data_IF_763592891850
#
_entry.id   IF_763592891850
#
_cell.length_a   1.000
_cell.length_b   1.000
_cell.length_c   1.000
_cell.angle_alpha   90.00
_cell.angle_beta   90.00
_cell.angle_gamma   90.00
#
_symmetry.space_group_name_H-M   'P 1'
#
loop_
_entity.id
_entity.type
_entity.pdbx_description
1 polymer ?
#
# COMPACT_ATOMS: atom_id res chain seq x y z
N UNK A 1 -7.73 15.07 15.36
CA UNK A 1 -6.97 14.18 14.30
C UNK A 1 -8.07 13.77 13.37
N UNK A 2 -9.15 14.16 12.70
CA UNK A 2 -10.09 13.22 11.48
C UNK A 2 -9.46 11.97 11.00
N UNK A 3 -10.14 11.02 11.10
CA UNK A 3 -9.78 10.31 10.35
C UNK A 3 -11.02 9.74 9.20
N UNK A 4 -10.44 10.37 8.12
CA UNK A 4 -11.45 10.76 6.56
C UNK A 4 -11.11 9.98 6.35
N UNK A 5 -12.39 9.02 6.45
CA UNK A 5 -12.93 7.75 5.78
C UNK A 5 -13.67 8.16 4.08
N UNK A 6 -13.19 8.44 3.33
CA UNK A 6 -13.43 8.35 1.57
C UNK A 6 -12.91 7.44 0.50
N UNK A 7 -13.10 6.47 0.18
CA UNK A 7 -12.73 5.56 -0.85
C UNK A 7 -11.63 5.70 -1.69
N UNK A 8 -11.74 7.41 -1.91
CA UNK A 8 -10.54 7.89 -2.65
C UNK A 8 -9.32 8.14 -2.01
N UNK A 9 -9.36 8.07 -0.42
CA UNK A 9 -8.30 8.20 0.75
C UNK A 9 -7.50 6.68 0.61
N UNK A 10 -8.17 5.17 0.11
CA UNK A 10 -7.32 4.16 -0.07
C UNK A 10 -7.13 3.57 -0.99
N UNK A 11 -7.22 5.07 -2.14
CA UNK A 11 -6.88 4.12 -3.31
C UNK A 11 -5.24 5.50 -3.38
N UNK A 12 -5.58 6.51 -2.98
CA UNK A 12 -3.99 7.50 -2.48
C UNK A 12 -3.08 6.56 -1.87
N UNK A 13 -3.61 6.12 -0.71
CA UNK A 13 -2.79 5.05 0.43
C UNK A 13 -1.91 3.89 -0.65
N UNK A 14 -2.78 3.52 -1.78
CA UNK A 14 -2.45 2.54 -2.03
C UNK A 14 -1.19 2.84 -3.27
N UNK A 15 -1.80 3.64 -3.61
CA UNK A 15 -0.75 4.54 -4.69
C UNK A 15 0.33 4.81 -4.19
N UNK A 16 0.57 5.67 -3.14
CA UNK A 16 1.85 6.19 -2.49
C UNK A 16 1.97 4.69 -2.17
N UNK A 17 2.30 3.90 -1.16
CA UNK A 17 2.40 2.45 -1.31
C UNK A 17 3.43 1.47 -2.47
N UNK A 18 2.46 2.11 -3.44
CA UNK A 18 3.12 1.39 -5.07
C UNK A 18 4.90 2.73 -5.34
N UNK A 19 4.51 3.48 -5.13
CA UNK A 19 5.87 4.79 -4.99
C UNK A 19 6.83 4.23 -4.06
N UNK A 20 6.58 4.17 -2.98
CA UNK A 20 7.54 3.68 -1.83
C UNK A 20 8.06 2.36 -2.44
N UNK A 21 7.04 1.59 -2.53
CA UNK A 21 7.48 -0.20 -3.63
C UNK A 21 8.88 -0.41 -4.78
N UNK A 22 8.42 1.20 -5.21
CA UNK A 22 9.25 1.37 -6.73
C UNK A 22 11.04 1.88 -5.98
N UNK A 23 10.55 3.29 -4.90
CA UNK A 23 11.58 3.51 -4.81
C UNK A 23 12.95 2.78 -3.90
N UNK A 24 12.23 1.49 -3.52
CA UNK A 24 12.73 0.67 -2.42
C UNK A 24 13.48 -0.50 -3.64
N UNK A 25 12.76 -0.82 -4.33
CA UNK A 25 13.48 -2.05 -5.58
C UNK A 25 14.27 -1.09 -6.44
N UNK A 26 14.22 0.47 -6.82
CA UNK A 26 15.74 1.22 -7.06
C UNK A 26 17.05 1.20 -6.23
N UNK A 27 16.51 1.74 -5.00
CA UNK A 27 17.68 1.17 -3.91
C UNK A 27 18.14 -0.10 -3.94
N UNK A 28 17.55 -0.95 -3.72
CA UNK A 28 17.88 -2.60 -4.15
C UNK A 28 18.91 -2.83 -4.72
N UNK A 29 18.79 -2.67 -6.28
CA UNK A 29 19.44 -2.40 -7.27
C UNK A 29 20.34 -1.41 -7.63
N UNK A 30 20.51 -0.43 -6.76
CA UNK A 30 21.50 0.92 -6.70
C UNK A 30 22.57 -0.11 -5.60
N UNK A 31 22.12 -1.49 -5.09
CA UNK A 31 22.82 -1.62 -3.76
C UNK A 31 22.55 -0.84 -2.66
N UNK A 32 21.95 0.09 -2.64
CA UNK A 32 22.00 0.70 -1.55
C UNK A 32 20.95 -0.15 -0.20
N UNK A 33 21.89 0.34 0.94
CA UNK A 33 21.13 -0.46 2.31
C UNK A 33 19.68 -0.23 2.66
N UNK A 34 19.18 -1.10 2.40
CA UNK A 34 17.33 -1.14 2.82
C UNK A 34 17.23 -2.24 3.71
N UNK A 35 15.54 -1.99 4.37
CA UNK A 35 15.29 -2.58 4.79
C UNK A 35 14.30 -3.45 4.45
N UNK A 36 14.71 -5.00 4.07
CA UNK A 36 13.72 -5.48 3.15
C UNK A 36 12.25 -5.84 3.96
N UNK A 37 12.43 -6.06 5.17
CA UNK A 37 11.18 -5.87 6.33
C UNK A 37 10.33 -4.76 5.84
N UNK A 38 10.28 -3.53 4.98
CA UNK A 38 9.71 -2.27 4.72
C UNK A 38 8.99 -2.68 3.19
N UNK A 39 9.59 -3.62 2.74
CA UNK A 39 8.60 -4.21 1.24
C UNK A 39 8.12 -5.07 1.74
N UNK A 40 8.34 -6.32 2.54
CA UNK A 40 7.68 -7.24 2.57
C UNK A 40 6.02 -6.37 3.51
N UNK A 41 6.31 -5.23 4.26
CA UNK A 41 5.15 -4.62 4.93
C UNK A 41 4.13 -3.87 4.01
N UNK A 42 4.62 -2.97 3.24
CA UNK A 42 4.32 -2.66 2.07
C UNK A 42 3.54 -3.51 1.30
N UNK A 43 3.82 -4.58 1.03
CA UNK A 43 3.37 -5.08 0.16
C UNK A 43 1.82 -5.80 1.00
N UNK A 44 2.42 -6.68 2.38
CA UNK A 44 0.70 -6.73 2.94
C UNK A 44 0.05 -5.48 3.25
N UNK A 45 0.31 -3.87 3.47
CA UNK A 45 -0.98 -3.48 3.72
C UNK A 45 -1.41 -2.93 2.26
N UNK A 46 -1.00 -3.15 1.25
CA UNK A 46 -1.44 -3.10 0.26
C UNK A 46 -2.27 -4.69 -0.30
N UNK A 47 -2.30 -5.79 0.39
CA UNK A 47 -3.38 -6.72 0.21
C UNK A 47 -4.13 -6.40 1.13
N UNK A 48 -3.99 -6.24 2.20
CA UNK A 48 -5.26 -5.59 3.04
C UNK A 48 -6.18 -4.72 2.77
N UNK A 49 -5.35 -3.82 1.75
CA UNK A 49 -6.30 -2.44 1.85
C UNK A 49 -7.12 -3.10 0.31
N UNK A 50 -6.93 -4.08 -0.42
CA UNK A 50 -7.34 -4.50 -1.76
C UNK A 50 -8.26 -5.59 -0.90
N UNK A 51 -8.46 -5.96 -0.10
CA UNK A 51 -9.52 -7.10 0.31
C UNK A 51 -9.83 -6.40 0.69
N UNK A 52 -10.02 -5.93 2.32
CA UNK A 52 -11.33 -4.62 2.43
C UNK A 52 -12.02 -4.19 1.61
N UNK A 53 -11.60 -3.68 0.31
CA UNK A 53 -12.08 -2.90 -0.71
C UNK A 53 -13.10 -3.89 -1.27
N UNK A 54 -12.48 -5.13 -1.67
CA UNK A 54 -13.11 -6.37 -2.73
C UNK A 54 -14.76 -6.70 -1.18
N UNK A 55 -14.40 -6.64 -0.03
CA UNK A 55 -15.04 -7.38 0.56
C UNK A 55 -16.56 -5.93 0.85
N UNK A 56 -15.71 -4.83 1.02
CA UNK A 56 -17.02 -3.89 1.00
C UNK A 56 -17.93 -3.69 -0.41
N UNK A 57 -17.38 -3.97 -1.63
CA UNK A 57 -17.82 -4.04 -2.74
C UNK A 57 -18.86 -4.94 -2.84
N UNK A 58 -18.39 -6.48 -2.15
CA UNK A 58 -19.75 -7.61 -2.09
C UNK A 58 -21.34 -7.50 -1.29
N UNK A 59 -20.48 -6.53 0.05
CA UNK A 59 -21.10 -6.03 0.60
C UNK A 59 -22.95 -5.26 0.24
N UNK A 60 -22.51 -4.30 -0.99
CA UNK A 60 -22.88 -3.10 -1.02
C UNK A 60 -23.70 -3.27 -2.50
N UNK A 61 -23.97 -4.77 -2.75
CA UNK A 61 -23.91 -5.56 -3.62
C UNK A 61 -25.62 -6.74 -3.79
#
# INVERSE_FOLDING_TARGET
MELNTNANNLAEEVIELKKQLVFLRIKKVTRQKINTHTIKQAQHKISQILQLNRFNKSQNK
#
